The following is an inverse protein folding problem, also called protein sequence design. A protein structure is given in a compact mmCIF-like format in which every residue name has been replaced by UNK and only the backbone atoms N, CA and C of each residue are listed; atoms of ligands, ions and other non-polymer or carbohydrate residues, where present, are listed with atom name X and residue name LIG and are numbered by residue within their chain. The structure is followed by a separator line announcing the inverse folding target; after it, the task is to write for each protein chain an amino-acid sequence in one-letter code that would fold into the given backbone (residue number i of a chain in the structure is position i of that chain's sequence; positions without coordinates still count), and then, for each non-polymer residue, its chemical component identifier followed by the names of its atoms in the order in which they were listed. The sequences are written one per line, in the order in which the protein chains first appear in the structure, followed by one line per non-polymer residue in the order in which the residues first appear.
data_IF_039574075077
#
_entry.id   IF_039574075077
#
_cell.length_a   1.000
_cell.length_b   1.000
_cell.length_c   1.000
_cell.angle_alpha   90.00
_cell.angle_beta   90.00
_cell.angle_gamma   90.00
#
_symmetry.space_group_name_H-M   'P 1'
#
loop_
_entity.id
_entity.type
_entity.pdbx_description
1 polymer ?
#
# COMPACT_ATOMS: atom_id res chain seq x y z
N UNK A 1 23.77 32.00 21.33
CA UNK A 1 22.64 31.01 21.44
C UNK A 1 22.54 31.02 22.46
N UNK A 2 21.49 31.16 23.14
CA UNK A 2 21.11 30.92 24.96
C UNK A 2 21.29 29.52 25.52
N UNK A 3 22.62 29.42 26.20
CA UNK A 3 22.94 28.11 27.17
C UNK A 3 21.48 27.40 27.94
N UNK A 4 20.56 28.33 27.99
CA UNK A 4 19.33 27.05 27.85
C UNK A 4 19.40 25.98 27.87
N UNK A 5 19.45 25.17 28.62
CA UNK A 5 19.05 23.55 27.98
C UNK A 5 17.64 22.83 27.26
N UNK A 6 17.60 22.58 26.41
CA UNK A 6 16.28 21.76 26.18
C UNK A 6 16.12 20.40 26.97
N UNK A 7 15.16 20.35 27.71
CA UNK A 7 14.63 19.12 28.28
C UNK A 7 13.94 18.06 27.29
N UNK A 8 14.49 16.94 26.98
CA UNK A 8 13.93 16.49 25.73
C UNK A 8 13.59 14.72 27.15
N UNK A 9 12.17 14.03 26.95
CA UNK A 9 11.33 13.77 27.41
C UNK A 9 10.91 12.48 26.06
N UNK A 10 10.66 10.57 25.99
CA UNK A 10 10.32 10.48 25.27
C UNK A 10 8.68 10.92 24.43
N UNK A 11 8.03 11.92 25.05
CA UNK A 11 6.79 12.60 24.74
C UNK A 11 7.59 13.86 23.27
N UNK A 12 8.87 14.25 23.47
CA UNK A 12 9.46 15.00 22.52
C UNK A 12 10.37 16.26 23.61
N UNK A 13 10.49 17.39 22.65
CA UNK A 13 10.61 18.63 23.49
C UNK A 13 9.90 19.16 24.24
N UNK A 14 10.03 19.66 25.71
CA UNK A 14 9.07 19.77 26.88
C UNK A 14 9.67 21.50 27.51
N UNK A 15 8.62 22.11 27.56
CA UNK A 15 9.15 23.65 28.52
C UNK A 15 9.51 23.25 29.95
N UNK A 16 10.49 24.21 30.25
CA UNK A 16 10.92 24.24 31.19
C UNK A 16 9.64 24.44 32.61
N UNK A 17 9.98 24.14 33.57
CA UNK A 17 8.88 25.00 34.86
C UNK A 17 9.45 26.23 35.45
N UNK A 18 8.70 27.18 35.77
CA UNK A 18 9.36 28.79 36.00
C UNK A 18 10.17 28.50 37.18
N UNK A 19 9.61 27.30 38.55
CA UNK A 19 10.65 26.63 39.42
C UNK A 19 11.95 26.63 38.59
N UNK A 20 12.59 25.41 37.79
CA UNK A 20 13.30 24.76 37.62
C UNK A 20 13.97 26.38 36.78
N UNK A 21 13.35 27.42 36.12
CA UNK A 21 14.10 28.57 35.34
C UNK A 21 14.81 29.61 36.32
N UNK A 22 13.86 29.71 37.63
CA UNK A 22 14.06 30.38 38.46
C UNK A 22 15.61 29.94 39.22
N UNK A 23 15.69 28.96 39.31
CA UNK A 23 16.92 28.01 40.30
C UNK A 23 18.01 28.41 39.45
N UNK A 24 17.86 28.14 37.79
CA UNK A 24 19.01 28.34 37.02
C UNK A 24 19.30 29.74 36.94
N UNK A 25 18.61 30.83 37.36
CA UNK A 25 18.49 32.01 36.98
C UNK A 25 19.41 32.65 38.40
N UNK A 26 18.90 32.26 39.59
CA UNK A 26 19.59 32.71 40.74
C UNK A 26 20.86 31.98 40.86
N UNK A 27 21.09 30.67 40.48
CA UNK A 27 22.31 29.71 40.40
C UNK A 27 23.62 30.76 39.96
N UNK A 28 23.18 31.28 38.70
CA UNK A 28 23.73 31.90 37.73
C UNK A 28 24.63 33.24 38.31
N UNK A 29 23.58 34.20 38.97
CA UNK A 29 23.13 34.84 39.81
C UNK A 29 24.46 35.21 40.16
N UNK A 30 24.34 34.08 41.29
CA UNK A 30 25.12 33.93 42.54
C UNK A 30 26.98 33.83 42.33
N UNK A 31 27.02 33.37 41.13
CA UNK A 31 28.39 32.59 40.12
C UNK A 31 28.75 34.06 39.65
N UNK A 32 27.63 34.87 38.87
CA UNK A 32 28.29 35.93 39.19
C UNK A 32 28.46 37.20 39.78
N UNK A 33 27.92 37.04 40.96
CA UNK A 33 28.03 38.33 41.90
C UNK A 33 27.95 37.31 43.16
N UNK A 34 29.54 36.95 43.44
CA UNK A 34 29.15 36.27 44.88
C UNK A 34 28.86 37.35 45.85
N UNK A 35 27.91 37.51 46.52
CA UNK A 35 27.24 38.14 47.45
C UNK A 35 25.79 38.65 47.37
N UNK A 36 24.96 38.35 46.29
CA UNK A 36 23.78 38.45 46.41
C UNK A 36 23.14 37.27 47.18
N UNK A 37 22.01 38.39 48.18
CA UNK A 37 21.06 37.68 49.47
C UNK A 37 20.10 37.43 48.38
N UNK A 38 19.49 35.96 48.43
CA UNK A 38 18.09 36.02 47.65
C UNK A 38 17.29 35.48 48.11
N UNK A 39 17.37 35.69 49.68
CA UNK A 39 16.35 34.88 50.26
C UNK A 39 15.64 36.07 51.30
N UNK A 40 15.38 36.97 50.91
CA UNK A 40 14.12 37.99 51.47
C UNK A 40 12.90 38.36 51.09
N UNK A 41 12.23 37.74 51.81
CA UNK A 41 10.55 37.34 51.37
C UNK A 41 10.10 39.08 50.94
N UNK A 42 9.83 39.53 49.66
CA UNK A 42 9.25 40.98 49.57
C UNK A 42 10.32 42.11 49.39
N UNK A 43 11.60 41.99 48.31
CA UNK A 43 12.75 42.69 48.21
C UNK A 43 12.34 42.82 46.11
N UNK A 44 13.04 43.80 46.22
CA UNK A 44 12.94 44.36 44.23
C UNK A 44 13.53 43.20 44.11
N UNK A 45 14.38 42.21 44.48
CA UNK A 45 14.98 41.38 43.95
C UNK A 45 13.90 40.17 43.38
N UNK A 46 13.30 39.84 44.55
CA UNK A 46 12.12 38.53 44.23
C UNK A 46 11.38 39.37 42.82
N UNK A 47 10.96 40.59 42.92
CA UNK A 47 10.16 41.10 41.60
C UNK A 47 10.68 41.05 40.22
N UNK A 48 12.42 41.35 40.71
CA UNK A 48 13.38 40.93 39.22
C UNK A 48 13.16 39.97 38.56
N UNK A 49 13.43 38.77 40.10
CA UNK A 49 13.69 37.78 39.56
C UNK A 49 12.63 36.79 38.76
N UNK A 50 10.61 37.35 39.36
CA UNK A 50 9.53 36.69 38.66
C UNK A 50 9.65 37.37 37.31
N UNK A 51 10.22 38.42 37.32
CA UNK A 51 9.63 39.08 35.43
C UNK A 51 10.88 38.18 34.98
N UNK A 52 12.07 38.26 35.35
CA UNK A 52 12.62 37.80 34.46
C UNK A 52 12.29 35.73 33.64
N UNK A 53 12.16 35.51 34.51
CA UNK A 53 11.46 34.11 35.00
C UNK A 53 10.47 34.32 33.79
N UNK A 54 9.79 35.28 34.00
CA UNK A 54 8.45 35.27 33.25
C UNK A 54 8.80 34.97 31.92
N UNK A 55 10.28 36.15 31.66
CA UNK A 55 10.52 36.61 29.89
C UNK A 55 11.60 35.22 29.78
N UNK A 56 12.10 34.56 30.54
CA UNK A 56 12.66 32.75 30.15
C UNK A 56 11.87 32.12 30.01
N UNK A 57 10.42 31.87 30.58
CA UNK A 57 9.33 30.93 30.26
C UNK A 57 8.98 31.63 28.77
N UNK A 58 8.39 32.64 27.82
CA UNK A 58 8.52 33.03 26.86
C UNK A 58 9.62 32.54 26.08
N UNK A 59 10.73 32.69 26.14
CA UNK A 59 11.85 32.32 25.38
C UNK A 59 11.80 30.74 25.58
N UNK A 60 11.53 29.96 26.39
CA UNK A 60 11.67 28.27 26.41
C UNK A 60 10.85 27.74 25.80
N UNK A 61 9.41 28.46 25.56
CA UNK A 61 8.37 27.81 24.67
C UNK A 61 8.62 28.20 23.56
N UNK A 62 9.19 29.64 23.12
CA UNK A 62 9.28 29.50 21.58
C UNK A 62 10.27 29.01 21.06
N UNK A 63 11.52 28.05 22.04
CA UNK A 63 12.68 27.37 21.15
C UNK A 63 11.81 26.00 21.40
N UNK A 64 11.33 25.64 21.77
CA UNK A 64 10.50 24.11 21.77
C UNK A 64 9.44 24.52 21.11
N UNK A 65 8.73 25.29 20.76
CA UNK A 65 7.79 25.53 19.28
C UNK A 65 8.54 25.46 18.03
N UNK A 66 9.58 25.85 17.71
CA UNK A 66 10.73 26.06 16.72
C UNK A 66 11.26 24.61 16.95
N UNK A 67 11.83 23.86 17.56
CA UNK A 67 12.00 22.47 17.67
C UNK A 67 10.86 21.67 16.98
N UNK A 68 9.48 21.76 17.39
CA UNK A 68 8.72 21.01 17.37
C UNK A 68 8.51 21.77 15.50
N UNK A 69 8.58 22.67 15.19
CA UNK A 69 8.13 23.27 13.88
C UNK A 69 9.27 21.94 13.11
N UNK A 70 9.86 21.52 13.20
CA UNK A 70 11.21 20.96 12.16
C UNK A 70 10.66 19.66 11.18
N UNK A 71 9.84 18.77 12.42
CA UNK A 71 9.64 17.60 12.05
C UNK A 71 7.98 17.54 12.20
N UNK A 72 7.74 16.36 11.25
CA UNK A 72 5.88 16.28 10.46
C UNK A 72 5.33 16.15 11.86
N UNK A 73 6.29 15.09 12.79
CA UNK A 73 5.42 14.23 13.74
C UNK A 73 4.78 15.24 14.89
N UNK A 74 5.70 16.16 15.11
CA UNK A 74 5.42 17.41 16.64
C UNK A 74 4.71 18.56 15.93
N UNK A 75 5.18 18.76 14.40
CA UNK A 75 4.76 20.53 13.96
C UNK A 75 2.88 20.57 14.28
N UNK A 76 2.89 21.36 14.66
CA UNK A 76 1.52 22.17 14.70
C UNK A 76 0.91 21.77 12.87
N UNK A 77 -0.24 21.96 13.11
CA UNK A 77 -1.40 21.83 12.00
C UNK A 77 -0.37 22.82 10.71
N UNK A 78 -0.36 23.97 10.87
CA UNK A 78 0.00 25.08 9.90
C UNK A 78 1.61 24.99 9.52
N UNK A 79 2.65 24.58 10.35
CA UNK A 79 3.81 24.28 9.86
C UNK A 79 3.14 22.73 8.82
N UNK A 80 3.01 21.97 9.55
CA UNK A 80 2.58 20.71 9.14
C UNK A 80 2.37 20.61 7.30
N UNK A 81 0.73 21.43 7.06
CA UNK A 81 0.70 22.44 5.88
C UNK A 81 2.09 22.98 5.08
N UNK A 82 3.06 23.80 5.89
CA UNK A 82 4.25 24.38 5.06
C UNK A 82 5.22 23.05 4.70
N UNK A 83 5.29 22.21 5.56
CA UNK A 83 6.10 21.37 5.20
C UNK A 83 5.77 19.93 4.08
N UNK A 84 4.03 20.35 4.11
CA UNK A 84 3.74 19.47 3.11
C UNK A 84 3.67 19.85 1.68
N UNK A 85 3.50 21.37 1.65
CA UNK A 85 3.71 22.06 0.15
C UNK A 85 5.70 21.78 0.38
N UNK A 86 6.66 22.27 1.03
CA UNK A 86 7.80 21.60 0.59
C UNK A 86 8.20 20.26 0.13
N UNK A 87 7.34 19.35 0.86
CA UNK A 87 7.44 17.96 0.39
C UNK A 87 6.77 17.93 -0.82
N UNK A 88 6.14 18.72 -1.62
CA UNK A 88 5.23 18.79 -2.47
C UNK A 88 3.98 18.07 -2.83
N UNK A 89 3.55 17.64 -1.72
CA UNK A 89 2.28 16.88 -1.65
C UNK A 89 1.26 17.94 -0.74
N UNK A 90 -0.53 17.82 -1.37
CA UNK A 90 -1.21 18.23 -1.38
C UNK A 90 -1.78 18.53 0.60
N UNK A 91 -2.23 19.55 0.89
CA UNK A 91 -2.77 19.82 2.68
C UNK A 91 -3.39 18.86 2.74
N UNK A 92 -3.92 19.11 4.16
CA UNK A 92 -4.33 17.98 4.94
C UNK A 92 -6.18 18.50 3.60
N UNK A 93 -6.69 16.73 3.78
CA UNK A 93 -7.37 16.54 2.91
C UNK A 93 -8.54 16.98 3.65
N UNK A 94 -9.19 17.89 2.95
CA UNK A 94 -10.58 18.38 3.56
C UNK A 94 -11.71 17.49 3.14
N UNK A 95 -12.63 17.32 3.87
CA UNK A 95 -13.79 16.62 3.82
C UNK A 95 -14.41 16.63 2.37
N UNK A 96 -14.86 15.88 1.41
CA UNK A 96 -15.08 15.54 0.10
C UNK A 96 -16.50 15.94 0.10
N UNK A 97 -17.13 16.53 -0.83
CA UNK A 97 -18.18 17.02 -1.30
C UNK A 97 -19.28 15.20 -1.99
N UNK A 98 -20.29 15.49 -1.72
CA UNK A 98 -20.97 14.18 -2.02
C UNK A 98 -21.00 14.20 -3.28
N UNK A 99 -21.54 13.48 -4.38
CA UNK A 99 -21.66 13.30 -5.18
C UNK A 99 -22.86 12.77 -6.07
N UNK A 100 -23.61 13.19 -6.92
CA UNK A 100 -24.98 12.24 -7.39
C UNK A 100 -24.99 12.66 -8.74
N UNK A 101 -25.34 11.07 -9.80
CA UNK A 101 -26.04 11.25 -11.10
C UNK A 101 -27.63 11.49 -10.85
N UNK A 102 -27.35 12.62 -11.45
CA UNK A 102 -29.32 13.64 -12.04
C UNK A 102 -29.40 13.33 -13.73
N UNK A 103 -30.47 13.33 -13.25
CA UNK A 103 -30.94 12.93 -15.05
C UNK A 103 -32.07 14.00 -14.82
N UNK A 104 -32.39 14.65 -15.63
CA UNK A 104 -33.25 15.42 -15.93
C UNK A 104 -34.54 15.09 -16.73
N UNK A 105 -35.65 15.94 -16.82
CA UNK A 105 -36.84 15.32 -17.90
C UNK A 105 -37.67 16.46 -18.11
N UNK A 106 -37.41 17.09 -19.30
CA UNK A 106 -38.36 18.37 -19.68
C UNK A 106 -38.38 18.47 -21.57
N UNK A 107 -38.84 20.05 -21.56
CA UNK A 107 -38.81 20.17 -23.07
C UNK A 107 -37.56 19.96 -23.93
N UNK A 108 -37.57 19.51 -25.07
CA UNK A 108 -36.34 19.54 -25.65
C UNK A 108 -35.73 20.93 -26.59
N UNK A 109 -34.48 20.93 -26.07
CA UNK A 109 -33.76 22.13 -26.50
C UNK A 109 -33.68 23.02 -24.97
N UNK A 110 -34.15 22.64 -24.11
CA UNK A 110 -33.78 23.51 -23.00
C UNK A 110 -32.49 23.26 -22.41
N UNK A 111 -31.91 24.40 -22.03
CA UNK A 111 -30.01 24.62 -21.48
C UNK A 111 -30.77 24.89 -20.46
N UNK A 112 -29.87 23.69 -19.40
CA UNK A 112 -29.63 23.58 -17.61
C UNK A 112 -28.11 24.23 -17.89
N UNK A 113 -27.85 25.51 -17.30
CA UNK A 113 -26.98 26.33 -16.63
C UNK A 113 -26.05 25.72 -16.13
N UNK A 114 -24.74 25.54 -15.74
CA UNK A 114 -23.81 25.44 -14.65
C UNK A 114 -23.95 26.01 -13.70
N UNK A 115 -24.28 25.28 -12.12
CA UNK A 115 -24.81 25.68 -10.98
C UNK A 115 -25.99 25.55 -10.94
N UNK A 116 -26.88 24.69 -11.45
CA UNK A 116 -28.48 24.13 -11.42
C UNK A 116 -28.78 23.53 -10.34
N UNK A 117 -29.34 23.97 -9.51
CA UNK A 117 -29.30 23.88 -7.83
C UNK A 117 -30.74 22.61 -7.96
N UNK A 118 -30.71 21.66 -7.69
CA UNK A 118 -31.43 20.02 -7.47
C UNK A 118 -31.41 19.84 -5.64
N UNK A 119 -32.49 19.34 -5.08
CA UNK A 119 -32.37 18.92 -3.50
C UNK A 119 -33.10 17.30 -3.96
N UNK A 120 -32.75 16.63 -2.49
CA UNK A 120 -33.19 15.28 -1.76
C UNK A 120 -34.03 15.91 -0.87
N UNK A 121 -34.62 17.19 -0.26
CA UNK A 121 -35.21 17.45 -0.06
C UNK A 121 -34.66 17.92 2.08
N UNK A 122 -32.99 17.14 1.87
CA UNK A 122 -32.74 17.30 3.19
C UNK A 122 -31.06 18.27 3.00
N UNK A 123 -30.53 18.22 1.53
CA UNK A 123 -29.25 18.45 0.89
C UNK A 123 -29.43 19.11 -0.21
N UNK A 124 -28.73 19.77 -0.61
CA UNK A 124 -28.62 20.61 -2.11
C UNK A 124 -27.62 19.98 -3.21
N UNK A 125 -27.32 20.00 -4.28
CA UNK A 125 -26.69 19.72 -5.12
C UNK A 125 -26.25 20.54 -6.07
N UNK A 126 -25.67 21.19 -6.78
CA UNK A 126 -25.37 22.21 -7.72
C UNK A 126 -25.17 21.16 -9.22
N UNK A 127 -25.00 21.46 -10.44
CA UNK A 127 -24.80 21.45 -11.67
C UNK A 127 -23.16 21.17 -12.25
N UNK A 128 -22.80 20.73 -12.41
CA UNK A 128 -21.08 20.60 -12.80
C UNK A 128 -20.68 21.40 -13.93
N UNK A 129 -21.61 20.55 -14.84
CA UNK A 129 -21.04 21.31 -16.10
C UNK A 129 -23.07 21.72 -16.73
N UNK A 130 -22.88 22.44 -17.55
CA UNK A 130 -24.25 23.01 -18.23
C UNK A 130 -24.51 21.55 -19.60
N UNK A 131 -25.72 21.69 -19.49
CA UNK A 131 -26.38 20.22 -20.18
C UNK A 131 -27.60 20.73 -20.99
N UNK A 132 -28.05 20.26 -21.75
CA UNK A 132 -28.82 20.93 -23.33
C UNK A 132 -29.70 18.97 -23.07
N UNK A 133 -31.42 19.14 -22.87
CA UNK A 133 -31.94 18.15 -22.88
C UNK A 133 -32.23 17.99 -24.11
N UNK A 134 -31.47 16.64 -24.83
CA UNK A 134 -31.87 16.32 -26.53
C UNK A 134 -33.10 16.10 -26.48
N UNK A 135 -33.55 15.67 -27.75
CA UNK A 135 -34.72 15.33 -28.67
C UNK A 135 -35.70 14.50 -28.27
N UNK A 136 -35.24 13.12 -26.98
CA UNK A 136 -34.98 12.47 -26.53
C UNK A 136 -36.40 12.69 -25.45
N UNK A 137 -36.00 14.39 -24.93
CA UNK A 137 -36.77 14.66 -23.65
C UNK A 137 -36.31 14.57 -22.06
N UNK A 138 -35.47 13.48 -22.40
CA UNK A 138 -34.30 13.50 -21.31
C UNK A 138 -33.25 13.13 -21.42
N UNK A 139 -32.37 13.92 -20.46
CA UNK A 139 -30.71 14.40 -20.50
C UNK A 139 -29.89 12.89 -19.86
N UNK A 140 -28.79 12.58 -20.97
CA UNK A 140 -27.63 11.69 -20.10
C UNK A 140 -27.78 12.07 -18.43
N UNK A 141 -27.04 11.01 -17.76
CA UNK A 141 -26.62 11.00 -16.45
C UNK A 141 -25.85 12.07 -16.05
N UNK A 142 -26.10 13.35 -15.34
CA UNK A 142 -25.20 14.93 -15.40
C UNK A 142 -24.86 14.43 -14.02
N UNK A 143 -23.35 15.32 -13.26
CA UNK A 143 -23.18 15.14 -11.93
C UNK A 143 -22.93 15.80 -11.40
N UNK A 144 -23.94 15.94 -10.39
CA UNK A 144 -24.33 17.25 -9.41
C UNK A 144 -23.13 17.00 -8.09
N UNK A 145 -22.74 18.33 -7.61
CA UNK A 145 -22.05 18.17 -6.59
C UNK A 145 -22.43 18.77 -5.03
N UNK A 146 -22.71 18.12 -3.85
CA UNK A 146 -23.22 18.71 -2.79
C UNK A 146 -22.75 20.28 -2.61
N UNK A 147 -23.53 21.11 -2.41
CA UNK A 147 -23.12 22.70 -1.86
C UNK A 147 -23.04 22.69 -0.68
N UNK A 148 -22.92 21.62 0.46
CA UNK A 148 -22.80 21.52 2.06
C UNK A 148 -21.27 20.45 1.37
N UNK A 149 -20.06 20.43 2.11
CA UNK A 149 -18.95 19.53 2.22
C UNK A 149 -20.00 18.26 3.30
N UNK A 150 -19.70 17.07 2.58
CA UNK A 150 -20.32 15.58 3.72
C UNK A 150 -20.05 14.97 3.40
N UNK A 151 -20.34 13.56 3.96
CA UNK A 151 -20.72 12.30 3.19
C UNK A 151 -21.72 11.78 3.88
N UNK A 152 -22.90 11.95 3.08
CA UNK A 152 -23.75 11.51 3.53
C UNK A 152 -24.42 9.86 2.12
N UNK A 153 -25.16 9.12 2.41
CA UNK A 153 -26.11 8.08 1.22
C UNK A 153 -27.13 8.58 1.08
N UNK A 154 -27.24 9.27 -0.48
CA UNK A 154 -27.82 8.77 -1.25
C UNK A 154 -28.55 8.77 -2.20
N UNK A 155 -29.70 7.58 -1.71
CA UNK A 155 -30.34 6.56 -2.45
C UNK A 155 -30.73 7.06 -4.15
N UNK A 156 -30.97 5.87 -4.73
CA UNK A 156 -31.58 6.24 -5.83
C UNK A 156 -33.04 7.15 -5.99
N UNK A 157 -33.61 7.55 -6.39
CA UNK A 157 -35.06 8.34 -6.60
C UNK A 157 -35.38 9.19 -5.47
N UNK A 158 -33.96 9.63 -4.54
CA UNK A 158 -34.31 10.62 -3.66
C UNK A 158 -34.15 12.31 -4.35
N UNK A 159 -33.43 12.33 -5.41
CA UNK A 159 -33.13 13.85 -5.98
C UNK A 159 -34.29 14.06 -6.81
N UNK A 160 -35.21 14.31 -6.44
CA UNK A 160 -36.42 14.87 -7.30
C UNK A 160 -36.91 16.51 -7.40
N UNK A 161 -36.25 17.72 -6.17
CA UNK A 161 -36.81 19.01 -6.07
C UNK A 161 -35.93 19.53 -7.20
N UNK A 162 -36.01 20.51 -7.37
CA UNK A 162 -35.34 21.61 -8.32
C UNK A 162 -35.82 22.95 -7.66
N UNK A 163 -34.49 23.51 -7.05
CA UNK A 163 -34.13 24.88 -6.22
C UNK A 163 -34.59 26.23 -7.40
N UNK A 164 -33.24 26.13 -8.17
CA UNK A 164 -33.44 27.10 -9.54
C UNK A 164 -34.79 27.17 -10.11
N UNK A 165 -35.08 28.96 -9.92
CA UNK A 165 -36.34 28.62 -10.26
C UNK A 165 -36.33 28.94 -11.67
N UNK A 166 -37.35 28.04 -12.83
CA UNK A 166 -37.62 27.86 -13.76
C UNK A 166 -38.76 28.73 -14.21
N UNK A 167 -38.89 29.04 -15.54
CA UNK A 167 -40.49 29.73 -16.33
C UNK A 167 -41.52 28.99 -16.04
N UNK A 168 -42.36 29.62 -15.50
CA UNK A 168 -43.88 28.30 -15.26
C UNK A 168 -44.52 28.01 -16.73
N UNK A 169 -43.99 28.43 -17.83
CA UNK A 169 -44.48 27.82 -18.73
C UNK A 169 -43.11 26.32 -19.32
N UNK A 170 -42.30 26.08 -18.59
CA UNK A 170 -41.23 24.65 -18.63
C UNK A 170 -41.69 23.98 -17.72
N UNK A 171 -42.30 22.81 -17.70
CA UNK A 171 -42.04 21.67 -16.77
C UNK A 171 -40.97 20.91 -17.11
N UNK A 172 -40.00 20.81 -15.97
CA UNK A 172 -38.74 20.18 -15.95
C UNK A 172 -38.96 19.43 -14.55
N UNK A 173 -38.51 18.04 -14.97
CA UNK A 173 -38.12 17.48 -13.39
C UNK A 173 -36.60 16.43 -13.35
N UNK A 174 -36.21 16.25 -12.39
CA UNK A 174 -35.50 15.64 -11.87
C UNK A 174 -35.35 14.51 -10.88
N UNK A 175 -34.67 13.50 -11.57
CA UNK A 175 -34.68 12.28 -10.79
C UNK A 175 -33.12 11.73 -10.37
N UNK A 176 -32.43 11.28 -9.72
CA UNK A 176 -30.98 10.31 -9.52
C UNK A 176 -31.28 8.73 -9.94
N UNK A 177 -30.92 8.38 -11.32
CA UNK A 177 -31.14 7.22 -10.86
C UNK A 177 -30.42 5.64 -10.36
N UNK A 178 -29.13 6.37 -9.96
CA UNK A 178 -28.37 5.93 -9.27
C UNK A 178 -27.89 6.42 -8.26
N UNK A 179 -27.50 5.82 -6.90
CA UNK A 179 -27.24 6.13 -5.81
C UNK A 179 -26.08 6.94 -6.15
N UNK A 180 -25.99 8.14 -5.13
CA UNK A 180 -24.65 9.42 -5.41
C UNK A 180 -23.39 8.58 -4.85
N UNK A 181 -22.53 8.64 -4.87
CA UNK A 181 -20.62 8.39 -4.79
C UNK A 181 -21.04 9.53 -3.36
N UNK A 182 -20.73 9.03 -1.85
CA UNK A 182 -20.48 9.60 -0.93
C UNK A 182 -19.73 10.35 -0.92
N UNK A 183 -18.83 11.59 -0.47
CA UNK A 183 -17.69 12.55 0.02
C UNK A 183 -16.65 11.06 0.87
N UNK A 184 -15.60 11.75 0.58
CA UNK A 184 -14.43 11.04 1.83
C UNK A 184 -15.01 11.70 3.24
N UNK A 185 -14.46 11.17 4.02
CA UNK A 185 -14.37 11.67 5.45
C UNK A 185 -13.26 12.84 5.44
N UNK A 186 -13.22 12.94 6.21
CA UNK A 186 -12.09 14.22 6.60
C UNK A 186 -10.67 13.45 6.93
N UNK A 187 -9.64 13.84 6.14
CA UNK A 187 -8.40 13.09 6.56
C UNK A 187 -8.28 13.55 8.50
N UNK A 188 -7.65 12.43 8.78
CA UNK A 188 -7.06 12.13 10.72
C UNK A 188 -5.94 13.57 10.66
N UNK A 189 -6.14 13.85 11.93
CA UNK A 189 -4.12 14.31 11.95
C UNK A 189 -3.27 13.96 12.62
N UNK A 190 -3.71 12.02 12.27
CA UNK A 190 -2.35 11.26 12.32
C UNK A 190 -2.25 10.88 10.92
N UNK A 191 -3.17 10.36 10.30
CA UNK A 191 -2.73 10.05 8.76
C UNK A 191 -2.23 10.92 8.11
N UNK A 192 -2.51 12.41 8.07
CA UNK A 192 -2.24 13.58 7.64
C UNK A 192 -0.53 13.63 8.09
N UNK A 193 -0.38 13.92 9.08
CA UNK A 193 1.73 13.28 9.92
C UNK A 193 1.93 12.57 8.79
N UNK A 194 1.62 11.49 9.08
CA UNK A 194 2.30 10.40 8.50
C UNK A 194 2.53 10.27 6.65
N UNK A 195 1.35 10.23 6.26
CA UNK A 195 1.65 10.62 4.59
C UNK A 195 2.80 11.93 4.52
N UNK A 196 3.03 13.13 5.31
CA UNK A 196 4.17 14.36 5.09
C UNK A 196 5.28 13.64 5.69
N UNK A 197 5.42 12.69 6.63
CA UNK A 197 6.08 11.73 6.84
C UNK A 197 7.04 11.05 6.28
N UNK A 198 6.10 10.16 5.64
CA UNK A 198 6.84 9.25 4.22
C UNK A 198 7.12 9.79 3.15
N UNK A 199 6.44 10.74 2.55
CA UNK A 199 6.57 11.36 1.74
C UNK A 199 7.92 12.42 1.84
N UNK A 200 8.25 12.94 3.01
CA UNK A 200 9.70 13.53 3.14
C UNK A 200 10.89 12.48 3.25
N UNK A 201 10.94 11.16 3.72
CA UNK A 201 11.40 10.05 3.40
C UNK A 201 11.89 9.46 2.06
N UNK A 202 10.75 9.75 1.39
CA UNK A 202 10.92 9.27 -0.29
C UNK A 202 12.11 10.13 -1.35
N UNK A 203 11.55 11.25 -0.67
CA UNK A 203 13.48 11.50 -1.22
C UNK A 203 14.43 11.26 -0.83
N UNK A 204 14.79 11.25 -0.37
CA UNK A 204 16.42 10.38 0.66
C UNK A 204 16.38 9.08 0.85
N UNK A 205 15.43 7.73 0.24
CA UNK A 205 15.84 7.04 0.09
C UNK A 205 16.00 6.35 -0.91
N UNK A 206 17.29 5.59 -1.18
CA UNK A 206 17.55 5.47 -2.86
C UNK A 206 16.42 4.77 -3.69
N UNK A 207 16.74 4.68 -5.14
CA UNK A 207 15.33 4.71 -6.27
C UNK A 207 14.69 3.32 -5.68
N UNK A 208 14.78 2.40 -5.38
CA UNK A 208 13.53 1.66 -4.95
C UNK A 208 12.36 1.57 -3.90
N UNK A 209 12.68 3.22 -3.20
CA UNK A 209 11.94 3.46 -1.75
C UNK A 209 10.86 4.56 -3.04
N UNK A 210 11.21 5.38 -3.42
CA UNK A 210 10.79 6.15 -4.11
C UNK A 210 9.12 6.03 -5.23
N UNK A 211 10.19 4.37 -5.67
CA UNK A 211 9.36 4.01 -6.71
C UNK A 211 8.04 3.50 -5.92
N UNK A 212 8.19 2.39 -4.96
CA UNK A 212 7.25 1.91 -4.18
C UNK A 212 5.88 2.54 -3.67
N UNK A 213 6.84 4.25 -2.98
CA UNK A 213 5.96 4.94 -2.69
C UNK A 213 4.74 5.44 -3.97
N UNK A 214 5.57 5.93 -5.27
CA UNK A 214 4.86 6.73 -6.27
C UNK A 214 3.49 5.38 -6.97
N UNK A 215 4.00 3.95 -7.02
CA UNK A 215 2.86 3.18 -7.26
C UNK A 215 2.05 2.97 -6.22
N UNK A 216 2.25 2.90 -4.83
CA UNK A 216 1.05 2.54 -3.71
C UNK A 216 0.22 4.14 -4.05
N UNK A 217 0.22 5.16 -4.65
CA UNK A 217 -0.50 6.38 -4.27
C UNK A 217 -0.89 6.31 -5.96
N UNK A 218 -0.93 5.25 -6.30
CA UNK A 218 -2.14 5.01 -7.53
C UNK A 218 -3.29 4.13 -7.18
N UNK A 219 -4.50 4.83 -7.44
CA UNK A 219 -6.06 4.29 -7.19
C UNK A 219 -5.96 2.66 -7.90
N UNK A 220 -6.45 1.75 -7.05
CA UNK A 220 -6.15 0.56 -7.04
C UNK A 220 -5.10 -0.24 -6.99
N UNK A 221 -3.91 0.25 -6.37
CA UNK A 221 -3.08 -1.15 -6.42
C UNK A 221 -2.83 -1.05 -5.40
N UNK A 222 -2.88 -2.41 -4.86
CA UNK A 222 -2.59 -3.03 -3.67
C UNK A 222 -0.81 -2.84 -3.63
N UNK A 223 -0.67 -2.74 -2.61
CA UNK A 223 0.59 -1.92 -1.59
C UNK A 223 1.74 -3.20 -1.28
N UNK A 224 0.90 -4.44 -1.39
CA UNK A 224 1.62 -5.63 -0.65
C UNK A 224 2.18 -6.42 -2.22
N UNK A 225 1.59 -6.06 -3.75
CA UNK A 225 2.16 -6.42 -4.47
C UNK A 225 2.97 -5.64 -5.18
N UNK A 226 3.41 -4.49 -4.34
CA UNK A 226 4.38 -4.12 -5.23
C UNK A 226 5.78 -4.10 -4.32
N UNK A 227 6.95 -4.30 -5.24
CA UNK A 227 7.97 -4.54 -5.06
C UNK A 227 9.29 -4.04 -5.92
N UNK A 228 10.33 -4.08 -5.27
CA UNK A 228 11.48 -3.43 -6.20
C UNK A 228 12.19 -4.50 -5.96
N UNK A 229 13.04 -5.14 -7.50
CA UNK A 229 13.93 -6.20 -6.91
C UNK A 229 15.24 -5.65 -7.94
N UNK A 230 16.44 -5.65 -7.31
CA UNK A 230 17.57 -5.76 -7.74
C UNK A 230 18.00 -6.76 -9.02
N UNK A 231 18.21 -6.63 -10.14
CA UNK A 231 19.12 -8.35 -10.97
C UNK A 231 20.18 -7.58 -11.50
N UNK A 232 21.35 -7.97 -11.07
CA UNK A 232 22.73 -7.53 -11.09
C UNK A 232 22.62 -5.75 -11.41
N UNK A 233 22.76 -5.15 -12.86
CA UNK A 233 22.87 -3.59 -13.23
C UNK A 233 21.42 -3.46 -13.23
N UNK A 234 20.42 -4.04 -13.81
CA UNK A 234 18.74 -3.83 -13.75
C UNK A 234 17.67 -4.24 -12.59
N UNK A 235 16.66 -3.16 -12.98
CA UNK A 235 15.65 -3.39 -12.03
C UNK A 235 14.52 -3.81 -12.52
N UNK A 236 13.66 -5.07 -11.60
CA UNK A 236 12.43 -5.21 -12.01
C UNK A 236 11.81 -4.63 -11.13
N UNK A 237 10.47 -4.27 -11.57
CA UNK A 237 9.16 -3.26 -11.16
C UNK A 237 8.20 -4.51 -11.01
N UNK A 238 7.73 -4.60 -9.75
CA UNK A 238 6.32 -5.12 -9.85
C UNK A 238 5.19 -4.80 -9.01
N UNK A 239 4.21 -4.73 -10.00
CA UNK A 239 3.07 -4.19 -9.12
C UNK A 239 1.76 -4.71 -9.72
N UNK A 240 0.91 -4.64 -9.12
CA UNK A 240 -0.73 -5.16 -9.30
C UNK A 240 -1.96 -4.22 -8.51
N UNK A 241 -3.17 -4.78 -9.65
CA UNK A 241 -4.64 -4.10 -8.80
C UNK A 241 -4.85 -3.03 -9.14
N UNK A 242 -3.98 -1.99 -9.88
CA UNK A 242 -4.29 -0.59 -10.28
C UNK A 242 -4.37 -0.89 -12.21
N UNK A 243 -5.20 -0.05 -13.02
CA UNK A 243 -4.61 -0.04 -14.12
C UNK A 243 -3.32 0.18 -14.94
N UNK A 244 -3.16 -0.76 -15.93
CA UNK A 244 -1.71 -0.80 -16.41
C UNK A 244 -0.60 0.24 -17.26
N UNK A 245 -2.21 1.64 -17.44
CA UNK A 245 -1.30 2.95 -17.90
C UNK A 245 -0.70 3.76 -16.73
N UNK A 246 -1.80 3.97 -15.80
CA UNK A 246 -1.67 4.81 -14.54
C UNK A 246 -0.24 4.42 -13.82
N UNK A 247 0.07 2.72 -13.45
CA UNK A 247 1.13 2.37 -12.78
C UNK A 247 1.93 2.76 -13.75
N UNK A 248 2.13 2.27 -15.24
CA UNK A 248 3.71 3.15 -15.96
C UNK A 248 3.88 4.05 -15.60
N UNK A 249 2.91 5.11 -16.13
CA UNK A 249 2.73 6.87 -15.42
C UNK A 249 3.40 6.74 -13.97
N UNK A 250 3.46 6.07 -13.42
CA UNK A 250 4.09 6.34 -12.23
C UNK A 250 5.05 5.87 -12.30
N UNK A 251 5.71 5.14 -12.80
CA UNK A 251 6.99 4.26 -12.32
C UNK A 251 8.05 5.53 -13.82
N UNK A 252 7.47 5.94 -14.70
CA UNK A 252 7.84 6.83 -16.24
C UNK A 252 8.48 8.10 -15.11
N UNK A 253 7.21 8.92 -13.62
CA UNK A 253 7.61 9.57 -13.44
C UNK A 253 8.68 9.80 -11.97
N UNK A 254 8.61 8.21 -11.46
CA UNK A 254 9.57 7.77 -9.61
C UNK A 254 11.20 6.90 -10.60
N UNK A 255 10.91 6.23 -12.06
CA UNK A 255 12.11 5.59 -12.26
C UNK A 255 13.54 7.02 -12.90
N UNK A 256 14.54 6.99 -12.09
CA UNK A 256 15.48 7.77 -12.39
C UNK A 256 16.45 7.53 -13.65
N UNK A 257 16.41 6.10 -14.17
CA UNK A 257 16.75 6.11 -15.90
C UNK A 257 15.79 4.39 -15.93
N UNK A 258 15.11 4.85 -17.10
CA UNK A 258 13.89 3.57 -17.62
C UNK A 258 14.87 3.01 -18.65
N UNK A 259 16.21 2.94 -18.68
CA UNK A 259 17.40 2.08 -19.69
C UNK A 259 17.44 0.43 -18.82
N UNK A 260 17.37 0.83 -17.54
CA UNK A 260 17.79 -0.18 -16.98
C UNK A 260 16.77 -1.09 -15.87
N UNK A 261 15.68 -0.44 -16.50
CA UNK A 261 14.15 -1.32 -16.30
C UNK A 261 13.79 -2.59 -17.29
N UNK A 262 13.63 -3.94 -16.33
CA UNK A 262 13.58 -5.07 -17.33
C UNK A 262 12.48 -6.15 -16.53
N UNK A 263 12.09 -6.78 -17.54
CA UNK A 263 11.03 -7.48 -17.15
C UNK A 263 11.47 -8.96 -16.36
N UNK A 264 10.91 -9.62 -16.08
CA UNK A 264 11.53 -10.55 -15.29
C UNK A 264 11.92 -11.87 -16.40
N UNK A 265 12.68 -13.02 -16.22
CA UNK A 265 13.21 -14.15 -17.26
C UNK A 265 12.98 -15.23 -16.52
N UNK A 266 12.13 -15.92 -17.45
CA UNK A 266 11.62 -17.39 -16.82
C UNK A 266 12.61 -18.78 -17.42
N UNK A 267 13.84 -19.11 -16.66
CA UNK A 267 14.87 -19.81 -17.34
C UNK A 267 14.10 -21.16 -17.28
N UNK A 268 15.01 -21.98 -17.68
CA UNK A 268 14.84 -23.38 -17.97
C UNK A 268 15.71 -23.94 -17.14
N UNK A 269 15.22 -24.77 -15.99
CA UNK A 269 15.72 -25.91 -15.34
C UNK A 269 16.66 -27.26 -15.90
N UNK A 270 15.24 -27.50 -16.84
CA UNK A 270 15.58 -29.24 -17.04
C UNK A 270 14.55 -29.39 -18.16
N UNK A 271 14.86 -30.26 -19.28
CA UNK A 271 14.20 -30.54 -20.22
C UNK A 271 14.36 -32.22 -20.25
N UNK A 272 13.45 -32.71 -20.38
CA UNK A 272 13.37 -34.37 -20.00
C UNK A 272 13.25 -34.97 -21.62
N UNK A 273 14.15 -36.09 -21.45
CA UNK A 273 14.49 -36.48 -23.35
C UNK A 273 13.37 -37.64 -23.35
N UNK A 274 12.02 -37.42 -23.63
CA UNK A 274 11.16 -38.29 -24.20
C UNK A 274 10.04 -37.53 -25.15
N UNK A 275 8.88 -38.38 -25.41
CA UNK A 275 7.85 -38.05 -26.28
C UNK A 275 6.36 -37.67 -25.62
N UNK A 276 6.30 -36.67 -25.38
CA UNK A 276 6.39 -35.10 -25.71
C UNK A 276 7.31 -34.45 -24.29
N UNK A 277 8.59 -34.04 -25.01
CA UNK A 277 9.26 -33.46 -24.10
C UNK A 277 8.47 -32.73 -23.07
N UNK A 278 9.12 -32.66 -21.99
CA UNK A 278 8.35 -31.85 -20.65
C UNK A 278 10.05 -30.99 -20.07
N UNK A 279 9.62 -29.70 -20.55
CA UNK A 279 10.48 -28.14 -19.71
C UNK A 279 9.78 -28.43 -18.50
N UNK A 280 11.01 -28.07 -17.28
CA UNK A 280 10.60 -27.69 -16.11
C UNK A 280 11.37 -26.17 -16.21
N UNK A 281 10.54 -24.90 -15.54
CA UNK A 281 11.12 -23.74 -15.21
C UNK A 281 11.73 -23.43 -13.55
N UNK A 282 12.58 -22.81 -13.54
CA UNK A 282 12.93 -22.26 -12.32
C UNK A 282 11.89 -21.09 -11.48
N UNK A 283 10.94 -20.82 -12.22
CA UNK A 283 9.91 -20.04 -11.39
C UNK A 283 8.21 -20.35 -12.01
N UNK A 284 7.52 -19.72 -11.50
CA UNK A 284 5.96 -20.11 -12.40
C UNK A 284 5.53 -19.61 -13.40
N UNK A 285 5.70 -20.49 -14.90
CA UNK A 285 5.33 -19.72 -15.83
C UNK A 285 4.07 -18.98 -16.44
N UNK A 286 2.81 -19.65 -16.04
CA UNK A 286 1.59 -19.04 -15.86
C UNK A 286 1.37 -18.87 -17.11
N UNK A 287 1.72 -20.26 -18.26
CA UNK A 287 1.24 -19.91 -19.45
C UNK A 287 0.19 -21.00 -19.76
N UNK A 288 -0.82 -21.04 -20.54
CA UNK A 288 -1.79 -22.21 -20.47
C UNK A 288 -2.04 -22.64 -21.74
N UNK A 289 -2.80 -24.03 -21.65
CA UNK A 289 -2.66 -24.88 -22.24
C UNK A 289 -2.80 -24.89 -23.74
N UNK A 290 -2.09 -24.64 -25.18
CA UNK A 290 -2.33 -24.26 -26.33
C UNK A 290 -1.63 -22.95 -27.00
N UNK A 291 -0.83 -22.48 -25.85
CA UNK A 291 0.05 -21.44 -25.87
C UNK A 291 1.38 -21.36 -26.80
N UNK A 292 1.64 -20.82 -27.66
CA UNK A 292 2.63 -20.49 -28.84
C UNK A 292 3.90 -20.32 -27.06
N UNK A 293 4.60 -21.30 -27.37
CA UNK A 293 6.22 -20.54 -26.65
C UNK A 293 7.42 -20.60 -27.62
N UNK A 294 8.38 -19.81 -27.56
CA UNK A 294 9.64 -19.88 -27.76
C UNK A 294 10.95 -19.89 -26.73
N UNK A 295 11.57 -21.21 -26.81
CA UNK A 295 12.58 -21.27 -25.82
C UNK A 295 13.95 -21.00 -26.53
N UNK A 296 14.61 -20.40 -26.18
CA UNK A 296 16.20 -19.54 -26.66
C UNK A 296 17.26 -19.59 -25.61
N UNK A 297 18.43 -20.70 -25.87
CA UNK A 297 19.72 -20.56 -25.19
C UNK A 297 19.89 -22.21 -24.71
N UNK A 298 19.13 -22.95 -25.24
CA UNK A 298 19.12 -24.08 -24.13
C UNK A 298 20.35 -25.05 -25.14
N UNK A 299 21.46 -25.34 -24.41
CA UNK A 299 22.30 -26.12 -24.64
C UNK A 299 21.86 -27.73 -24.58
N UNK A 300 22.67 -28.65 -25.56
CA UNK A 300 22.78 -30.08 -25.50
C UNK A 300 21.55 -30.66 -25.63
N UNK A 301 20.30 -30.40 -26.16
CA UNK A 301 19.07 -30.30 -26.90
C UNK A 301 19.35 -29.47 -27.86
N UNK A 302 18.77 -30.31 -29.35
CA UNK A 302 19.02 -29.93 -31.04
C UNK A 302 17.51 -29.74 -31.30
N UNK A 303 17.06 -28.66 -31.93
CA UNK A 303 16.02 -28.73 -32.64
C UNK A 303 14.39 -27.75 -31.95
N UNK A 304 14.91 -27.21 -30.37
CA UNK A 304 14.61 -26.28 -29.61
C UNK A 304 14.33 -25.13 -29.79
N UNK A 305 15.87 -24.49 -30.12
CA UNK A 305 15.95 -23.10 -30.10
C UNK A 305 15.23 -22.30 -30.99
N UNK A 306 14.66 -21.43 -30.30
CA UNK A 306 13.60 -20.40 -31.56
C UNK A 306 13.04 -20.93 -32.34
N UNK A 307 12.30 -21.84 -32.04
CA UNK A 307 11.16 -22.53 -32.85
C UNK A 307 9.77 -22.57 -31.81
N UNK A 308 8.98 -22.18 -32.75
CA UNK A 308 7.37 -22.06 -31.87
C UNK A 308 6.79 -23.44 -31.01
N UNK A 309 6.64 -23.90 -30.24
CA UNK A 309 6.45 -24.80 -29.33
C UNK A 309 5.08 -24.55 -28.64
N UNK A 310 3.78 -25.37 -29.09
CA UNK A 310 3.03 -25.54 -28.24
C UNK A 310 2.81 -26.15 -26.69
N UNK A 311 2.93 -25.10 -25.96
CA UNK A 311 2.65 -25.40 -24.54
C UNK A 311 1.65 -26.17 -24.12
N UNK A 312 1.46 -27.42 -23.39
CA UNK A 312 0.66 -28.31 -22.72
C UNK A 312 1.10 -28.14 -21.20
N UNK A 313 0.78 -27.09 -19.97
CA UNK A 313 0.52 -26.95 -18.72
C UNK A 313 0.53 -28.14 -18.52
N UNK A 314 1.78 -28.92 -16.99
CA UNK A 314 1.36 -29.96 -16.44
C UNK A 314 1.24 -29.52 -14.81
N UNK A 315 2.14 -28.92 -14.76
CA UNK A 315 2.30 -27.96 -13.41
C UNK A 315 2.63 -26.85 -13.27
N UNK A 316 2.78 -25.38 -12.41
CA UNK A 316 2.83 -24.44 -12.64
C UNK A 316 4.37 -23.84 -12.74
N UNK A 317 5.58 -25.10 -12.76
CA UNK A 317 7.04 -25.38 -12.80
C UNK A 317 7.15 -26.24 -14.23
N UNK A 318 5.89 -26.96 -14.94
CA UNK A 318 6.56 -28.10 -15.57
C UNK A 318 5.22 -28.12 -17.25
N UNK A 319 5.81 -27.78 -18.06
CA UNK A 319 4.75 -27.80 -19.67
C UNK A 319 5.55 -28.82 -20.41
N UNK A 320 4.92 -29.23 -21.26
CA UNK A 320 5.16 -30.41 -22.43
C UNK A 320 5.15 -29.37 -23.67
N UNK A 321 5.95 -29.42 -24.60
CA UNK A 321 6.30 -28.96 -25.86
C UNK A 321 5.78 -29.58 -26.90
N UNK A 322 5.30 -30.75 -26.79
CA UNK A 322 4.34 -31.23 -27.94
C UNK A 322 5.62 -31.93 -28.98
N UNK A 323 6.60 -31.63 -29.01
CA UNK A 323 8.01 -32.69 -30.07
C UNK A 323 8.47 -33.72 -29.06
N UNK A 324 8.42 -34.80 -30.21
CA UNK A 324 9.80 -35.54 -29.42
C UNK A 324 11.14 -35.13 -29.05
N UNK A 325 11.15 -35.13 -27.52
CA UNK A 325 12.68 -34.74 -28.01
C UNK A 325 13.78 -36.47 -27.88
N UNK A 326 13.39 -37.09 -27.84
CA UNK A 326 14.08 -38.02 -27.23
C UNK A 326 15.45 -38.48 -27.77
N UNK A 327 15.66 -38.19 -29.49
CA UNK A 327 16.68 -38.21 -30.02
C UNK A 327 17.58 -36.65 -30.38
N UNK A 328 16.78 -35.69 -29.76
CA UNK A 328 17.43 -34.54 -30.03
C UNK A 328 18.64 -34.21 -29.03
N UNK A 329 19.59 -35.09 -27.90
CA UNK A 329 20.38 -35.00 -26.72
C UNK A 329 19.76 -34.68 -25.85
N UNK A 330 20.61 -34.77 -24.48
CA UNK A 330 20.42 -34.31 -23.22
C UNK A 330 20.54 -33.18 -23.02
N UNK A 331 20.02 -32.46 -22.17
CA UNK A 331 20.29 -30.82 -21.60
C UNK A 331 21.22 -30.95 -21.04
N UNK A 332 22.25 -29.80 -21.24
CA UNK A 332 23.36 -29.50 -19.70
C UNK A 332 22.93 -28.27 -19.53
N UNK A 333 22.45 -27.20 -19.81
CA UNK A 333 22.07 -26.08 -19.23
C UNK A 333 21.21 -25.00 -20.17
N UNK A 334 21.19 -24.06 -19.65
CA UNK A 334 20.15 -22.43 -20.10
C UNK A 334 18.75 -22.90 -20.75
N UNK A 335 18.61 -21.92 -21.33
CA UNK A 335 17.06 -21.77 -21.77
C UNK A 335 16.27 -20.52 -20.91
N UNK A 336 16.23 -20.02 -21.65
CA UNK A 336 14.79 -18.55 -21.54
C UNK A 336 13.03 -19.32 -22.40
N UNK A 337 12.23 -18.90 -21.24
CA UNK A 337 10.87 -19.01 -22.18
C UNK A 337 10.47 -17.90 -22.50
N UNK A 338 10.17 -17.97 -23.49
CA UNK A 338 9.07 -16.69 -24.17
C UNK A 338 7.80 -16.89 -24.73
N UNK A 339 6.97 -16.03 -24.64
CA UNK A 339 6.58 -15.04 -24.18
C UNK A 339 6.56 -15.29 -22.66
N UNK A 340 6.85 -14.51 -21.95
CA UNK A 340 6.78 -14.32 -20.02
C UNK A 340 5.35 -13.49 -19.64
N UNK A 341 4.48 -14.48 -19.82
CA UNK A 341 2.78 -13.82 -19.23
C UNK A 341 2.97 -12.40 -18.12
N UNK A 342 3.90 -12.57 -17.38
CA UNK A 342 3.85 -11.68 -16.62
C UNK A 342 4.43 -10.48 -16.63
N UNK A 343 5.26 -10.08 -17.92
CA UNK A 343 5.79 -8.94 -18.03
C UNK A 343 5.05 -8.29 -19.12
N UNK A 344 4.72 -7.09 -18.66
CA UNK A 344 3.97 -5.93 -19.13
C UNK A 344 4.84 -4.75 -19.47
N UNK A 345 4.64 -4.66 -20.69
CA UNK A 345 4.98 -3.48 -21.43
C UNK A 345 4.50 -2.45 -21.87
N UNK A 346 4.74 -0.96 -21.10
CA UNK A 346 3.36 0.08 -21.51
C UNK A 346 4.16 1.27 -22.44
N UNK A 347 4.06 1.67 -23.61
CA UNK A 347 4.24 3.00 -24.20
C UNK A 347 4.04 4.25 -23.28
N UNK A 348 4.16 5.29 -23.25
CA UNK A 348 4.47 5.95 -22.82
C UNK A 348 4.97 7.20 -23.94
N UNK A 349 3.80 8.16 -24.09
CA UNK A 349 3.98 8.77 -24.77
C UNK A 349 4.49 10.79 -24.00
N UNK A 350 5.99 10.95 -24.33
CA UNK A 350 6.21 12.42 -23.73
C UNK A 350 6.84 12.86 -24.50
N UNK A 351 6.05 13.87 -25.63
CA UNK A 351 6.25 14.59 -26.89
C UNK A 351 7.81 15.27 -26.53
N UNK A 352 8.72 14.74 -27.57
CA UNK A 352 8.58 14.07 -29.13
C UNK A 352 8.95 12.67 -29.06
N UNK A 353 9.17 11.85 -27.93
CA UNK A 353 9.52 10.49 -27.50
C UNK A 353 8.85 9.36 -27.08
N UNK A 354 8.74 8.36 -27.21
CA UNK A 354 8.54 7.43 -26.72
C UNK A 354 9.10 6.26 -26.11
N UNK A 355 8.19 6.03 -24.54
CA UNK A 355 8.99 5.47 -23.42
C UNK A 355 8.55 4.38 -23.26
N UNK A 356 8.99 3.13 -23.83
CA UNK A 356 9.02 1.69 -23.21
C UNK A 356 8.95 1.59 -21.55
N UNK A 357 8.33 1.43 -20.68
CA UNK A 357 8.05 0.85 -19.62
C UNK A 357 8.03 -0.76 -19.33
N UNK A 358 8.96 -1.35 -18.90
CA UNK A 358 8.93 -2.54 -18.67
C UNK A 358 8.42 -2.81 -16.86
N UNK A 359 7.23 -3.63 -16.78
CA UNK A 359 6.92 -4.24 -15.67
C UNK A 359 6.47 -5.27 -15.24
N UNK A 360 6.81 -6.10 -14.43
CA UNK A 360 5.89 -7.19 -14.12
C UNK A 360 4.60 -7.41 -12.84
N UNK A 361 3.60 -8.21 -13.64
CA UNK A 361 2.25 -8.53 -12.62
C UNK A 361 2.71 -9.86 -11.75
N UNK A 362 2.70 -9.10 -10.52
CA UNK A 362 3.32 -10.92 -9.87
C UNK A 362 1.92 -11.58 -9.57
N UNK A 363 2.43 -13.19 -10.19
CA UNK A 363 1.48 -14.15 -9.98
C UNK A 363 1.14 -14.91 -8.76
N UNK A 364 0.03 -15.00 -8.40
CA UNK A 364 -0.77 -15.67 -7.12
C UNK A 364 0.18 -17.25 -6.99
N UNK A 365 0.80 -17.75 -5.50
CA UNK A 365 1.18 -18.68 -5.14
C UNK A 365 -0.02 -19.35 -3.95
N UNK A 366 -0.46 -20.10 -4.14
CA UNK A 366 -1.75 -20.41 -3.51
C UNK A 366 -0.90 -21.44 -1.88
N UNK A 367 -0.93 -20.95 -1.00
CA UNK A 367 -0.02 -21.38 -0.03
C UNK A 367 -1.52 -22.28 0.76
N UNK A 368 -0.90 -23.50 1.17
CA UNK A 368 -1.93 -24.10 2.40
C UNK A 368 -0.98 -24.56 3.66
N UNK A 369 -0.99 -23.54 5.31
CA UNK A 369 -0.33 -24.48 6.32
C UNK A 369 -1.13 -25.41 6.63
N UNK A 370 -0.41 -26.38 7.50
CA UNK A 370 -0.82 -27.75 7.89
C UNK A 370 -0.11 -27.82 9.53
N UNK A 371 -0.51 -27.76 10.49
CA UNK A 371 0.13 -27.30 12.15
C UNK A 371 0.16 -28.86 12.34
N UNK A 372 1.08 -29.30 12.97
CA UNK A 372 0.78 -30.55 13.96
C UNK A 372 1.08 -29.84 15.20
N UNK A 373 0.50 -30.45 16.16
CA UNK A 373 0.33 -29.94 17.62
C UNK A 373 0.42 -30.41 18.31
N UNK A 374 0.90 -30.65 19.81
CA UNK A 374 0.71 -31.76 20.74
C UNK A 374 1.18 -30.85 22.13
N UNK A 375 0.18 -31.61 23.34
CA UNK A 375 0.19 -30.87 24.74
C UNK A 375 0.26 -32.09 25.39
N UNK A 376 1.67 -31.29 26.77
CA UNK A 376 1.53 -32.43 28.01
C UNK A 376 0.06 -32.58 28.97
N UNK A 377 -0.87 -31.57 28.52
CA UNK A 377 -1.91 -32.05 29.57
C UNK A 377 -3.05 -32.90 29.17
N UNK A 378 -4.33 -33.37 30.44
CA UNK A 378 -5.07 -34.38 30.27
C UNK A 378 -5.88 -33.28 29.88
N UNK A 379 -6.73 -33.53 28.27
CA UNK A 379 -7.70 -32.87 27.57
C UNK A 379 -8.09 -31.07 28.41
N UNK A 380 -7.90 -30.57 27.57
CA UNK A 380 -8.02 -28.93 27.22
C UNK A 380 -9.10 -28.39 26.26
N UNK A 381 -8.61 -29.28 24.62
CA UNK A 381 -9.33 -28.45 23.55
C UNK A 381 -9.59 -29.58 22.55
N UNK A 382 -10.62 -29.34 21.52
CA UNK A 382 -10.63 -30.19 20.33
C UNK A 382 -9.56 -29.46 19.18
N UNK A 383 -9.16 -30.33 17.82
CA UNK A 383 -8.56 -29.50 17.09
C UNK A 383 -9.38 -28.60 16.11
N UNK A 384 -10.77 -28.76 16.41
CA UNK A 384 -11.74 -27.36 16.08
C UNK A 384 -11.50 -25.80 16.71
N UNK A 385 -11.31 -26.13 17.93
CA UNK A 385 -10.95 -25.20 18.62
C UNK A 385 -9.91 -24.05 18.79
N UNK A 386 -8.81 -24.95 18.12
CA UNK A 386 -7.35 -24.27 18.13
C UNK A 386 -7.39 -23.65 16.44
N UNK A 387 -8.21 -24.48 15.56
CA UNK A 387 -8.21 -24.30 14.30
C UNK A 387 -8.70 -22.48 14.19
N UNK A 388 -9.80 -22.42 14.83
CA UNK A 388 -10.52 -20.93 15.32
C UNK A 388 -10.00 -19.70 15.61
N UNK A 389 -8.80 -20.12 16.29
CA UNK A 389 -7.98 -19.50 16.85
C UNK A 389 -6.76 -19.02 16.07
N UNK A 390 -6.19 -19.93 15.42
CA UNK A 390 -5.09 -19.54 14.54
C UNK A 390 -5.15 -20.17 12.88
N UNK A 391 -6.54 -19.81 12.92
CA UNK A 391 -6.80 -19.38 11.33
C UNK A 391 -6.91 -18.04 10.79
N UNK A 392 -7.10 -17.19 11.95
CA UNK A 392 -7.45 -15.85 11.40
C UNK A 392 -5.97 -15.11 11.44
N UNK A 393 -5.54 -15.20 12.65
CA UNK A 393 -3.75 -14.48 12.72
C UNK A 393 -3.15 -15.20 11.30
N UNK A 394 -3.30 -16.26 11.06
CA UNK A 394 -2.13 -17.07 10.47
C UNK A 394 -2.85 -16.58 8.75
N UNK A 395 -3.64 -16.71 8.47
CA UNK A 395 -3.99 -15.63 7.08
C UNK A 395 -3.44 -14.46 6.90
N UNK A 396 -3.98 -13.55 8.27
CA UNK A 396 -3.54 -12.15 8.03
C UNK A 396 -1.82 -12.36 7.98
N UNK A 397 -1.12 -12.86 8.68
CA UNK A 397 0.50 -12.90 8.92
C UNK A 397 0.90 -13.28 7.08
N UNK A 398 -0.05 -14.47 6.71
CA UNK A 398 0.59 -14.48 4.78
C UNK A 398 0.08 -13.42 4.01
N UNK A 399 -0.90 -13.43 4.22
CA UNK A 399 -1.20 -12.13 2.92
C UNK A 399 -1.23 -10.86 3.06
N UNK A 400 -0.19 -10.40 4.39
CA UNK A 400 0.40 -9.17 4.27
C UNK A 400 2.17 -9.18 3.97
N UNK A 401 2.42 -10.48 3.66
CA UNK A 401 3.77 -10.70 3.07
C UNK A 401 4.09 -9.59 1.75
N UNK A 402 4.81 -9.03 1.02
CA UNK A 402 5.06 -8.59 -0.06
C UNK A 402 5.47 -9.03 -1.17
N UNK A 403 5.17 -8.88 -2.05
CA UNK A 403 5.81 -9.88 -2.94
C UNK A 403 7.32 -10.11 -3.38
N UNK A 404 7.48 -10.93 -3.71
CA UNK A 404 8.67 -11.37 -3.71
C UNK A 404 9.61 -11.58 -2.03
N UNK A 405 9.32 -11.56 -1.36
CA UNK A 405 9.55 -11.72 0.28
C UNK A 405 9.74 -13.44 0.53
N UNK A 406 10.91 -13.99 1.34
CA UNK A 406 10.28 -15.14 1.63
C UNK A 406 9.78 -15.07 2.75
N UNK A 407 8.54 -16.47 2.38
CA UNK A 407 8.07 -16.45 3.93
C UNK A 407 8.83 -17.31 5.30
N UNK A 408 8.81 -16.47 6.36
CA UNK A 408 9.39 -16.96 7.57
C UNK A 408 8.51 -17.99 8.43
N UNK A 409 8.86 -19.37 8.67
CA UNK A 409 8.34 -20.26 9.53
C UNK A 409 8.40 -19.87 11.18
N UNK A 410 9.45 -19.14 11.46
CA UNK A 410 9.48 -19.04 12.85
C UNK A 410 8.26 -18.03 13.58
N UNK A 411 8.29 -17.00 12.16
CA UNK A 411 7.19 -16.01 12.50
C UNK A 411 5.69 -16.56 12.75
N UNK A 412 6.05 -17.83 11.85
CA UNK A 412 4.26 -18.26 12.15
C UNK A 412 3.96 -19.28 13.09
N UNK A 413 5.54 -20.33 13.94
CA UNK A 413 5.04 -20.29 14.97
C UNK A 413 4.83 -19.59 16.31
N UNK A 414 5.42 -18.29 16.11
CA UNK A 414 5.57 -17.11 17.10
C UNK A 414 3.75 -17.21 16.91
N UNK A 415 3.21 -16.59 15.55
CA UNK A 415 1.92 -16.31 15.53
C UNK A 415 1.11 -17.31 15.81
N UNK A 416 1.50 -18.52 15.95
CA UNK A 416 0.58 -19.81 16.48
C UNK A 416 0.53 -20.02 18.18
N UNK A 417 1.97 -19.57 18.34
CA UNK A 417 2.24 -19.46 20.08
C UNK A 417 1.06 -18.23 20.72
N UNK A 418 1.59 -17.59 19.97
CA UNK A 418 0.21 -16.29 20.72
C UNK A 418 -0.96 -16.30 20.71
N UNK A 419 -1.57 -16.83 19.58
CA UNK A 419 -3.38 -17.38 18.91
C UNK A 419 -3.61 -18.31 20.03
N UNK A 420 -2.79 -19.32 20.30
CA UNK A 420 -2.98 -20.43 21.49
C UNK A 420 -2.81 -20.01 22.79
N UNK A 421 -1.96 -19.11 22.93
CA UNK A 421 -1.77 -18.40 24.59
C UNK A 421 -2.83 -18.09 25.13
N UNK A 422 -4.21 -17.57 24.43
CA UNK A 422 -5.56 -17.05 24.99
C UNK A 422 -5.84 -17.78 25.97
N UNK A 423 -5.51 -19.53 25.56
CA UNK A 423 -6.60 -20.70 25.98
C UNK A 423 -5.62 -21.46 26.38
N UNK A 424 -4.39 -22.03 26.31
CA UNK A 424 -3.19 -22.72 26.72
C UNK A 424 -2.01 -22.11 27.22
N UNK A 425 -1.20 -22.29 28.23
CA UNK A 425 -0.18 -21.74 28.61
C UNK A 425 1.06 -22.01 27.50
N UNK A 426 1.64 -21.45 26.71
CA UNK A 426 2.68 -21.38 25.82
C UNK A 426 3.41 -22.86 26.21
N UNK A 427 3.66 -22.86 27.37
CA UNK A 427 4.77 -23.90 28.37
C UNK A 427 4.26 -24.84 27.95
N UNK A 428 3.24 -25.21 28.05
CA UNK A 428 2.66 -26.84 27.77
C UNK A 428 2.35 -27.72 26.76
N UNK A 429 2.92 -26.86 25.42
CA UNK A 429 2.95 -26.93 23.92
C UNK A 429 4.00 -28.10 23.97
N UNK A 430 4.18 -29.40 23.65
CA UNK A 430 4.73 -30.04 23.60
C UNK A 430 5.81 -30.18 22.14
N UNK A 431 4.69 -30.28 21.42
CA UNK A 431 4.94 -30.50 19.77
C UNK A 431 4.27 -29.43 19.11
N UNK A 432 5.52 -28.58 18.46
CA UNK A 432 4.91 -27.71 16.65
C UNK A 432 5.47 -27.97 15.44
N UNK A 433 5.01 -28.91 14.90
CA UNK A 433 5.51 -28.65 13.73
C UNK A 433 4.67 -28.01 12.85
N UNK A 434 5.43 -27.65 11.29
CA UNK A 434 4.95 -27.06 10.84
C UNK A 434 4.88 -26.92 9.38
N UNK A 435 4.06 -27.74 8.41
CA UNK A 435 4.06 -27.91 6.93
C UNK A 435 3.11 -27.64 5.66
N UNK A 436 4.13 -26.57 4.73
CA UNK A 436 3.46 -25.48 3.95
C UNK A 436 3.04 -26.36 2.89
N UNK A 437 2.26 -26.27 2.20
CA UNK A 437 1.89 -26.59 0.54
C UNK A 437 2.30 -24.89 -0.28
N UNK A 438 3.14 -25.02 -0.89
CA UNK A 438 2.50 -24.22 -2.28
C UNK A 438 2.41 -24.63 -3.07
N UNK A 439 1.48 -23.88 -4.05
CA UNK A 439 0.68 -24.68 -5.12
C UNK A 439 0.77 -26.16 -5.17
N UNK A 440 0.21 -26.72 -4.03
CA UNK A 440 -0.03 -28.15 -3.97
C UNK A 440 0.79 -29.61 -4.04
N UNK A 441 2.21 -28.68 -3.21
CA UNK A 441 3.42 -29.27 -3.50
C UNK A 441 4.04 -28.62 -2.25
N UNK A 442 4.36 -29.90 -0.86
CA UNK A 442 5.03 -29.37 -0.06
C UNK A 442 6.43 -29.28 -0.40
N UNK A 443 6.69 -27.91 -0.06
CA UNK A 443 7.81 -27.17 0.13
C UNK A 443 8.39 -27.11 1.36
N UNK A 444 9.95 -27.74 1.54
CA UNK A 444 10.41 -27.80 2.55
C UNK A 444 11.31 -26.38 2.54
N UNK A 445 11.84 -26.07 4.15
CA UNK A 445 12.47 -24.81 4.27
C UNK A 445 13.51 -24.90 3.48
N UNK A 446 13.98 -23.76 3.11
CA UNK A 446 15.38 -23.77 2.33
C UNK A 446 16.48 -23.79 3.19
N UNK A 447 17.80 -25.00 2.79
CA UNK A 447 18.65 -25.67 3.25
C UNK A 447 19.25 -24.58 4.56
N UNK A 448 19.84 -24.90 5.71
CA UNK A 448 19.82 -24.34 6.95
C UNK A 448 19.44 -23.31 7.17
N UNK A 449 17.75 -22.76 6.68
CA UNK A 449 17.17 -21.81 6.86
C UNK A 449 15.93 -22.14 7.39
N UNK A 450 14.95 -21.41 8.31
CA UNK A 450 13.74 -21.78 8.41
C UNK A 450 12.79 -20.89 7.37
N UNK A 451 13.22 -20.50 6.31
CA UNK A 451 12.78 -19.43 5.12
C UNK A 451 12.20 -20.42 4.21
N UNK A 452 11.09 -20.21 3.76
CA UNK A 452 10.46 -20.46 2.38
C UNK A 452 10.49 -19.54 1.27
N UNK A 453 11.29 -19.43 0.22
CA UNK A 453 11.82 -18.63 -0.65
C UNK A 453 11.15 -18.53 -1.65
N UNK A 454 10.20 -19.20 -2.32
CA UNK A 454 9.10 -19.39 -2.94
C UNK A 454 9.42 -18.96 -4.23
N UNK A 455 8.62 -18.20 -5.39
CA UNK A 455 8.67 -17.72 -6.63
C UNK A 455 9.27 -16.12 -6.25
N UNK A 456 10.25 -15.53 -6.20
CA UNK A 456 11.09 -14.36 -6.16
C UNK A 456 10.19 -13.08 -6.53
N UNK A 457 9.39 -13.84 -8.11
CA UNK A 457 8.13 -12.50 -8.80
C UNK A 457 6.85 -13.28 -8.58
N UNK A 458 6.54 -13.67 -7.40
CA UNK A 458 5.23 -13.88 -7.04
C UNK A 458 4.82 -13.17 -5.82
N UNK A 459 3.18 -13.60 -5.50
CA UNK A 459 3.27 -13.08 -3.90
C UNK A 459 2.62 -14.36 -3.21
N UNK A 460 2.45 -14.92 -2.07
CA UNK A 460 1.85 -15.26 -1.52
C UNK A 460 -0.12 -15.00 -1.14
N UNK A 461 -0.57 -16.48 -0.88
CA UNK A 461 -2.06 -16.00 -0.93
C UNK A 461 -2.39 -17.39 -0.06
N UNK A 462 -3.05 -17.07 0.72
CA UNK A 462 -3.97 -18.28 1.51
C UNK A 462 -5.16 -18.06 1.70
N UNK A 463 -5.75 -19.05 1.17
CA UNK A 463 -7.55 -19.01 1.53
C UNK A 463 -8.34 -18.52 2.41
N UNK A 464 -9.43 -18.50 3.02
CA UNK A 464 -9.88 -18.59 3.99
C UNK A 464 -10.07 -20.20 5.10
N UNK A 465 -9.74 -21.15 4.01
CA UNK A 465 -9.77 -22.62 4.61
C UNK A 465 -8.45 -22.73 4.42
N UNK A 466 -7.13 -22.35 3.81
CA UNK A 466 -6.07 -22.65 3.97
C UNK A 466 -5.30 -23.51 5.06
N UNK A 467 -5.75 -23.33 6.20
CA UNK A 467 -5.00 -23.72 7.33
C UNK A 467 -6.00 -24.87 7.96
N UNK A 468 -5.21 -26.07 8.66
CA UNK A 468 -5.46 -27.13 9.41
C UNK A 468 -4.92 -27.64 10.44
N UNK A 469 -5.10 -28.14 11.05
CA UNK A 469 -4.50 -27.88 12.55
C UNK A 469 -4.75 -29.46 12.74
N UNK A 470 -3.98 -30.45 12.99
CA UNK A 470 -3.81 -31.76 13.41
C UNK A 470 -3.33 -32.18 14.54
N UNK A 471 -3.99 -32.75 15.66
CA UNK A 471 -3.85 -32.85 17.20
C UNK A 471 -2.84 -34.28 17.50
N UNK A 472 -1.81 -34.35 17.97
CA UNK A 472 -1.49 -35.50 17.86
C UNK A 472 -1.21 -36.17 19.67
#
# INVERSE_FOLDING_TARGET
MSDLSVSYTAAGPVPQTPESLREQLVSLAVQMAPGITTELPGSLIEDIVSTDVGALLICDQARVDLINSVGPLKANIYMLNLLAQQAGIAPQKTQGATTVPVQFDGPAGFGIPQGFVVSDGSYTYTLNDATIIPSSGVTPQVTCTATTTGSWAVPAGTVTQIITSVPDEITLTCTNPVAGVPGLERESNYQFRDRVWESQMSTVQGYPGFIRQKLTDVNGVQARLVSVVQDGNSWIIMCGGGDIYEMAGAIFKSAGDISRLKGATVDVTGITNANPGVVTTGITHGLTNGQVVNISGVNGITGINNVPLNATVLTPHTFSIGIDTSASGSWTGGGEVTPNVRNNVVTINDWPDNYLIPFVIPLQQNVTVKFEWGSEGVNYLTDATILTLVSAPVIQYINEIYAGKPLNINNLKDTFLQSVNTVIDMSLISKLNVIITVNGTITNPDPNTNIISGDPFSYFYIASDGVTVDGV
#
